data_IF_434032537227
#
_entry.id   IF_434032537227
#
_cell.length_a   1.000
_cell.length_b   1.000
_cell.length_c   1.000
_cell.angle_alpha   90.00
_cell.angle_beta   90.00
_cell.angle_gamma   90.00
#
_symmetry.space_group_name_H-M   'P 1'
#
loop_
_entity.id
_entity.type
_entity.pdbx_description
1 polymer ?
#
# COMPACT_ATOMS: atom_id res chain seq x y z
N UNK A 1 22.30 10.02 17.42
CA UNK A 1 22.64 8.50 17.10
C UNK A 1 21.00 7.30 17.61
N UNK A 2 20.42 8.40 18.84
CA UNK A 2 19.14 7.31 19.25
C UNK A 2 18.11 7.62 18.69
N UNK A 3 17.84 8.34 18.34
CA UNK A 3 16.52 8.81 16.97
C UNK A 3 16.81 8.57 16.29
N UNK A 4 17.53 9.07 15.19
CA UNK A 4 18.39 7.96 14.03
C UNK A 4 17.99 6.53 13.64
N UNK A 5 18.37 6.07 15.11
CA UNK A 5 18.19 4.66 15.12
C UNK A 5 16.54 3.62 15.50
N UNK A 6 16.11 4.62 16.13
CA UNK A 6 14.54 4.60 16.25
C UNK A 6 13.44 4.62 15.08
N UNK A 7 14.00 5.71 14.13
CA UNK A 7 13.30 6.12 13.04
C UNK A 7 13.62 5.01 12.31
N UNK A 8 15.02 4.61 11.79
CA UNK A 8 15.38 3.34 11.01
C UNK A 8 14.52 1.60 11.65
N UNK A 9 14.10 1.77 12.83
CA UNK A 9 13.61 0.39 13.21
C UNK A 9 11.91 0.32 12.70
N UNK A 10 11.41 2.01 13.04
CA UNK A 10 10.42 2.24 12.20
C UNK A 10 10.14 2.00 10.88
N UNK A 11 11.01 2.68 9.92
CA UNK A 11 10.75 2.50 8.58
C UNK A 11 11.20 0.55 8.36
N UNK A 12 11.82 0.03 9.12
CA UNK A 12 11.80 -1.44 8.79
C UNK A 12 10.99 -2.00 8.98
N UNK A 13 9.98 -1.75 10.21
CA UNK A 13 8.92 -2.36 10.19
C UNK A 13 7.85 -2.43 9.84
N UNK A 14 7.72 -0.75 9.12
CA UNK A 14 6.52 -0.52 8.03
C UNK A 14 7.41 -1.09 6.59
N UNK A 15 8.54 -1.41 5.96
CA UNK A 15 8.65 -1.63 5.04
C UNK A 15 8.33 -3.74 4.91
N UNK A 16 8.54 -4.07 6.25
CA UNK A 16 8.01 -5.42 6.67
C UNK A 16 6.57 -5.30 6.72
N UNK A 17 5.84 -4.63 7.16
CA UNK A 17 4.32 -4.40 7.19
C UNK A 17 3.83 -4.29 5.50
N UNK A 18 4.61 -3.77 4.99
CA UNK A 18 3.99 -3.57 3.57
C UNK A 18 4.34 -4.71 2.56
N UNK A 19 5.35 -5.18 2.76
CA UNK A 19 6.09 -6.28 1.96
C UNK A 19 4.39 -7.59 2.51
N UNK A 20 4.54 -7.69 3.60
CA UNK A 20 3.71 -8.75 4.41
C UNK A 20 1.96 -8.28 3.68
N UNK A 21 1.58 -7.50 3.65
CA UNK A 21 0.23 -7.20 2.97
C UNK A 21 0.41 -7.31 1.38
N UNK A 22 1.47 -7.14 0.56
CA UNK A 22 1.90 -7.18 -0.49
C UNK A 22 1.85 -9.35 -0.81
N UNK A 23 2.35 -9.49 -0.11
CA UNK A 23 2.25 -11.27 -0.02
C UNK A 23 0.77 -11.29 -0.20
N UNK A 24 0.10 -10.86 1.03
CA UNK A 24 -1.67 -11.63 1.03
C UNK A 24 -2.37 -10.95 0.10
N UNK A 25 -2.07 -9.90 -0.51
CA UNK A 25 -2.43 -9.39 -1.94
C UNK A 25 -1.83 -10.28 -2.85
N UNK A 26 -0.90 -10.44 -3.37
CA UNK A 26 -0.53 -11.44 -4.19
C UNK A 26 -1.58 -13.13 -4.58
N UNK A 27 -1.30 -13.80 -3.05
CA UNK A 27 -1.77 -14.95 -2.96
C UNK A 27 -3.65 -14.53 -3.20
N UNK A 28 -4.67 -13.35 -3.04
CA UNK A 28 -5.66 -13.31 -3.50
C UNK A 28 -5.81 -12.97 -4.73
N UNK A 29 -4.38 -12.25 -5.39
CA UNK A 29 -4.45 -12.37 -6.98
C UNK A 29 -4.32 -13.85 -7.64
N UNK A 30 -3.46 -14.63 -7.24
CA UNK A 30 -3.22 -15.96 -7.37
C UNK A 30 -4.74 -17.03 -7.59
N UNK A 31 -5.89 -16.75 -6.12
CA UNK A 31 -6.93 -17.22 -6.33
C UNK A 31 -7.46 -16.53 -6.92
N UNK A 32 -8.00 -15.03 -7.63
CA UNK A 32 -8.69 -14.82 -8.49
C UNK A 32 -8.19 -15.15 -9.89
N UNK A 33 -7.27 -15.33 -10.20
CA UNK A 33 -6.36 -15.86 -11.38
C UNK A 33 -6.86 -17.47 -11.82
N UNK A 34 -6.96 -18.07 -10.44
CA UNK A 34 -6.94 -19.49 -10.50
C UNK A 34 -8.13 -19.70 -10.87
N UNK A 35 -9.73 -19.34 -10.18
CA UNK A 35 -10.59 -19.07 -10.66
C UNK A 35 -10.76 -18.54 -11.83
N UNK A 36 -10.46 -17.56 -12.67
CA UNK A 36 -10.15 -17.40 -13.97
C UNK A 36 -10.17 -18.71 -14.64
N UNK A 37 -8.89 -19.44 -14.52
CA UNK A 37 -7.99 -20.11 -15.08
C UNK A 37 -9.33 -21.33 -15.40
N UNK A 38 -10.50 -22.06 -14.21
CA UNK A 38 -11.07 -22.55 -14.32
C UNK A 38 -12.46 -21.95 -15.36
N UNK A 39 -13.06 -20.69 -15.41
CA UNK A 39 -13.54 -20.61 -16.21
C UNK A 39 -13.12 -20.78 -17.71
N UNK A 40 -12.23 -20.26 -18.24
CA UNK A 40 -11.32 -20.97 -19.05
C UNK A 40 -11.35 -21.83 -19.55
N UNK A 41 -11.18 -23.07 -19.05
CA UNK A 41 -11.05 -23.77 -18.78
C UNK A 41 -12.70 -24.77 -19.25
N UNK A 42 -13.68 -24.35 -18.74
CA UNK A 42 -15.06 -24.59 -18.64
C UNK A 42 -15.35 -24.05 -19.97
N UNK A 43 -14.65 -22.86 -20.53
CA UNK A 43 -15.22 -22.41 -22.08
C UNK A 43 -14.79 -23.13 -23.27
N UNK A 44 -13.47 -23.71 -22.58
CA UNK A 44 -12.82 -24.76 -23.57
C UNK A 44 -13.89 -26.02 -23.88
N UNK A 45 -14.22 -26.36 -22.83
CA UNK A 45 -14.78 -28.15 -22.93
C UNK A 45 -16.00 -27.33 -23.64
N UNK A 46 -16.85 -26.36 -23.40
CA UNK A 46 -18.23 -25.84 -24.68
C UNK A 46 -17.77 -26.47 -25.93
N UNK A 47 -16.85 -25.58 -26.34
CA UNK A 47 -16.00 -25.30 -27.38
C UNK A 47 -15.45 -26.28 -27.86
N UNK A 48 -15.03 -27.40 -27.64
CA UNK A 48 -14.58 -29.00 -27.85
C UNK A 48 -16.27 -29.81 -28.67
N UNK A 49 -16.92 -29.49 -27.48
CA UNK A 49 -18.63 -29.81 -28.14
C UNK A 49 -19.35 -29.73 -28.71
N UNK A 50 -19.22 -28.15 -29.27
CA UNK A 50 -19.43 -27.52 -30.46
C UNK A 50 -18.63 -27.67 -31.58
N UNK A 51 -17.69 -28.41 -31.80
CA UNK A 51 -16.35 -28.77 -32.70
C UNK A 51 -16.18 -29.73 -33.02
N UNK A 52 -16.98 -30.78 -32.15
CA UNK A 52 -17.18 -32.05 -32.04
C UNK A 52 -18.77 -32.42 -32.84
N UNK A 53 -19.74 -31.54 -32.60
CA UNK A 53 -20.76 -31.09 -33.49
C UNK A 53 -21.03 -30.53 -34.79
N UNK A 54 -19.42 -30.53 -34.93
CA UNK A 54 -19.84 -29.33 -36.42
C UNK A 54 -20.19 -27.99 -36.53
N UNK A 55 -20.29 -27.33 -35.00
CA UNK A 55 -20.92 -26.12 -34.97
C UNK A 55 -19.26 -24.76 -34.85
N UNK A 56 -18.01 -25.18 -34.73
CA UNK A 56 -17.68 -24.48 -34.52
C UNK A 56 -16.11 -24.89 -35.47
N UNK A 57 -15.23 -23.53 -35.79
CA UNK A 57 -14.09 -24.25 -36.95
C UNK A 57 -12.97 -24.49 -36.31
N UNK A 58 -12.38 -24.95 -36.07
CA UNK A 58 -11.20 -25.38 -35.62
C UNK A 58 -10.05 -24.54 -35.43
N UNK A 59 -10.23 -23.13 -36.30
CA UNK A 59 -9.55 -22.39 -35.58
C UNK A 59 -9.82 -21.71 -34.45
N UNK A 60 -11.23 -21.55 -34.02
CA UNK A 60 -12.07 -21.12 -33.16
C UNK A 60 -11.76 -22.42 -31.73
N UNK A 61 -11.58 -23.45 -31.90
CA UNK A 61 -11.15 -24.37 -30.93
C UNK A 61 -9.69 -24.18 -30.61
N UNK A 62 -8.95 -23.92 -31.80
CA UNK A 62 -7.30 -23.82 -31.01
C UNK A 62 -7.59 -22.19 -30.42
N UNK A 63 -8.28 -21.35 -30.69
CA UNK A 63 -8.32 -20.10 -29.98
C UNK A 63 -8.69 -20.40 -28.44
N UNK A 64 -9.70 -21.15 -28.01
CA UNK A 64 -10.21 -21.08 -27.33
C UNK A 64 -8.65 -21.91 -26.08
N UNK A 65 -8.33 -23.19 -26.87
CA UNK A 65 -7.64 -23.72 -26.18
C UNK A 65 -6.72 -22.65 -25.80
N UNK A 66 -5.95 -21.75 -26.86
CA UNK A 66 -4.96 -20.78 -25.95
C UNK A 66 -5.06 -20.23 -25.69
N UNK A 67 -6.23 -19.71 -25.46
CA UNK A 67 -6.87 -19.10 -24.18
C UNK A 67 -6.76 -19.74 -22.83
N UNK A 68 -7.06 -21.22 -22.31
CA UNK A 68 -6.53 -21.72 -21.57
C UNK A 68 -4.96 -22.04 -21.19
N UNK A 69 -4.14 -22.44 -21.68
CA UNK A 69 -2.66 -22.03 -22.32
C UNK A 69 -2.04 -20.95 -21.49
N UNK A 70 -2.27 -19.83 -22.58
CA UNK A 70 -1.99 -18.74 -21.89
C UNK A 70 -2.46 -18.13 -20.60
N UNK A 71 -4.05 -18.65 -20.10
CA UNK A 71 -3.92 -18.25 -18.60
C UNK A 71 -3.46 -19.07 -17.46
N UNK A 72 -3.02 -20.05 -18.17
CA UNK A 72 -2.18 -20.93 -16.95
C UNK A 72 -0.88 -20.31 -16.82
N UNK A 73 -0.04 -19.87 -18.10
CA UNK A 73 1.27 -19.05 -18.11
C UNK A 73 0.96 -17.52 -17.06
N UNK A 74 0.30 -16.94 -16.86
CA UNK A 74 -0.68 -15.62 -16.04
C UNK A 74 -0.11 -16.46 -15.02
N UNK A 75 -0.56 -17.57 -14.39
CA UNK A 75 -0.76 -18.25 -12.84
C UNK A 75 0.92 -18.57 -12.34
N UNK A 76 1.88 -18.64 -13.40
CA UNK A 76 3.25 -18.98 -12.65
C UNK A 76 3.55 -17.19 -12.99
N UNK A 77 3.63 -16.42 -13.44
CA UNK A 77 3.69 -15.25 -13.35
C UNK A 77 3.68 -14.31 -11.56
N UNK A 78 2.50 -15.26 -11.74
CA UNK A 78 2.04 -14.71 -10.36
C UNK A 78 2.51 -15.36 -9.43
N UNK A 79 3.18 -16.36 -9.19
CA UNK A 79 3.93 -17.50 -8.57
C UNK A 79 5.23 -17.06 -8.87
N UNK A 80 5.89 -16.68 -9.11
CA UNK A 80 7.04 -16.17 -9.23
C UNK A 80 7.24 -14.97 -8.54
N UNK A 81 6.23 -13.90 -8.93
CA UNK A 81 5.78 -12.63 -8.23
C UNK A 81 5.86 -12.92 -6.33
N UNK A 82 4.80 -13.92 -6.06
CA UNK A 82 4.93 -14.19 -4.40
C UNK A 82 6.15 -14.56 -3.95
N UNK A 83 6.99 -15.45 -4.61
CA UNK A 83 8.27 -16.06 -4.04
C UNK A 83 9.48 -14.97 -4.28
N UNK A 84 9.27 -13.97 -4.94
CA UNK A 84 10.09 -12.43 -5.12
C UNK A 84 9.68 -11.76 -3.99
N UNK A 85 8.36 -11.40 -3.23
CA UNK A 85 8.31 -10.56 -2.28
C UNK A 85 8.69 -11.13 -1.10
N UNK A 86 8.43 -12.99 -1.08
CA UNK A 86 8.64 -13.59 0.01
C UNK A 86 10.51 -13.53 0.67
N UNK A 87 11.34 -13.79 -0.71
CA UNK A 87 12.83 -13.28 -0.66
C UNK A 87 12.85 -12.01 -0.29
N UNK A 88 11.84 -11.02 -0.79
CA UNK A 88 12.45 -9.10 -0.28
C UNK A 88 11.68 -9.20 1.60
N UNK A 89 10.64 -10.19 1.75
CA UNK A 89 10.61 -10.34 3.39
C UNK A 89 11.80 -10.88 4.27
N UNK A 90 12.34 -11.73 3.61
CA UNK A 90 13.33 -13.15 4.52
C UNK A 90 14.44 -11.66 4.37
N UNK A 91 15.41 -10.92 3.43
CA UNK A 91 15.94 -10.02 3.28
C UNK A 91 15.72 -8.71 4.06
N UNK A 92 14.60 -8.59 4.45
CA UNK A 92 13.85 -7.55 5.63
C UNK A 92 13.66 -8.10 6.77
N UNK A 93 13.82 -9.13 7.03
CA UNK A 93 13.61 -10.01 8.55
C UNK A 93 15.03 -10.58 8.88
N UNK A 94 16.17 -10.45 8.36
CA UNK A 94 17.54 -10.55 8.08
C UNK A 94 17.23 -12.45 8.26
N UNK A 95 16.76 -13.04 7.50
CA UNK A 95 16.73 -14.69 7.54
C UNK A 95 17.63 -14.96 6.37
N UNK A 96 17.87 -16.12 7.12
CA UNK A 96 18.63 -16.90 5.47
C UNK A 96 17.81 -17.40 4.60
N UNK A 97 18.08 -17.54 2.88
CA UNK A 97 17.34 -17.43 1.67
C UNK A 97 16.71 -18.09 1.77
N UNK A 98 17.51 -19.66 2.21
CA UNK A 98 17.51 -21.04 1.53
C UNK A 98 16.39 -21.45 3.03
N UNK A 99 16.11 -20.83 3.81
CA UNK A 99 15.29 -21.09 5.26
C UNK A 99 13.93 -20.98 4.45
N UNK A 100 13.56 -21.80 5.39
CA UNK A 100 11.27 -21.76 4.64
C UNK A 100 10.90 -20.87 5.77
N UNK A 101 10.22 -19.86 4.64
CA UNK A 101 9.43 -18.60 5.10
C UNK A 101 8.19 -19.90 6.10
N UNK A 102 7.76 -19.28 7.30
CA UNK A 102 6.89 -20.09 7.68
C UNK A 102 6.03 -19.27 7.32
N UNK A 103 4.66 -20.24 7.76
CA UNK A 103 3.31 -20.40 6.58
C UNK A 103 2.34 -18.56 6.91
N UNK A 104 2.55 -17.91 6.30
CA UNK A 104 2.04 -16.33 6.31
C UNK A 104 0.89 -16.51 6.88
N UNK A 105 -0.23 -17.04 8.37
CA UNK A 105 -1.49 -17.10 8.39
C UNK A 105 -1.62 -15.69 8.40
N UNK A 106 -2.32 -14.61 7.54
CA UNK A 106 -2.60 -13.40 7.79
C UNK A 106 -4.31 -13.25 7.33
N UNK A 107 -5.04 -12.44 7.88
CA UNK A 107 -6.55 -11.77 7.22
C UNK A 107 -6.31 -10.35 6.46
N UNK A 108 -6.67 -10.13 5.45
CA UNK A 108 -6.80 -8.93 4.54
C UNK A 108 -7.74 -8.07 5.55
N UNK A 109 -7.94 -7.95 6.71
CA UNK A 109 -8.72 -6.82 7.66
C UNK A 109 -8.41 -5.72 7.93
N UNK A 110 -9.60 -5.04 7.64
CA UNK A 110 -9.94 -3.55 7.64
C UNK A 110 -9.99 -2.57 8.85
N UNK A 111 -9.58 -2.39 9.67
CA UNK A 111 -10.03 -1.92 10.94
C UNK A 111 -9.55 0.22 10.49
N UNK A 112 -10.76 0.60 10.28
CA UNK A 112 -10.47 2.25 10.39
C UNK A 112 -9.47 2.66 11.85
N UNK A 113 -9.14 3.99 11.06
CA UNK A 113 -8.59 4.70 11.96
C UNK A 113 -9.57 5.74 12.65
N UNK A 114 -9.74 5.60 14.14
CA UNK A 114 -10.70 6.40 14.69
C UNK A 114 -10.10 7.82 14.37
N UNK A 115 -11.61 8.87 14.48
CA UNK A 115 -11.10 10.37 14.45
C UNK A 115 -9.89 10.87 14.73
N UNK A 116 -9.53 11.52 14.30
CA UNK A 116 -8.08 12.10 14.84
C UNK A 116 -8.12 13.22 14.83
N UNK A 117 -7.81 14.30 16.36
CA UNK A 117 -7.31 15.95 16.16
C UNK A 117 -6.41 16.25 15.71
N UNK A 118 -6.41 16.66 14.50
CA UNK A 118 -5.34 17.12 13.85
C UNK A 118 -4.44 18.27 14.56
N UNK A 119 -5.06 19.61 14.91
CA UNK A 119 -3.85 20.30 16.07
C UNK A 119 -3.30 19.25 16.99
N UNK A 120 -4.20 18.99 17.73
CA UNK A 120 -3.59 18.21 18.80
C UNK A 120 -2.39 17.08 18.38
N UNK A 121 -2.86 16.33 17.30
CA UNK A 121 -1.37 15.31 16.82
C UNK A 121 -0.24 16.49 16.52
N UNK A 122 -0.56 17.68 15.61
CA UNK A 122 0.91 18.34 15.21
C UNK A 122 1.81 19.35 16.67
N UNK A 123 0.68 19.38 17.28
CA UNK A 123 1.52 19.47 18.71
C UNK A 123 2.48 19.06 19.50
N UNK A 124 2.12 17.53 18.76
CA UNK A 124 2.87 16.33 19.99
C UNK A 124 3.52 16.06 19.61
N UNK A 125 3.53 15.98 17.54
CA UNK A 125 4.76 14.96 17.21
C UNK A 125 5.57 16.12 16.27
N UNK A 126 5.20 17.30 15.81
CA UNK A 126 6.12 18.10 15.41
C UNK A 126 7.87 17.88 15.79
N UNK A 127 8.21 18.04 16.93
CA UNK A 127 9.04 18.12 17.97
C UNK A 127 9.86 16.62 17.89
N UNK A 128 8.98 15.78 17.46
CA UNK A 128 9.66 14.22 17.29
C UNK A 128 10.49 13.22 16.26
N UNK A 129 9.95 14.30 14.98
CA UNK A 129 11.29 14.39 13.83
C UNK A 129 12.64 14.41 13.74
N UNK A 130 13.46 13.60 13.53
CA UNK A 130 14.83 12.93 13.63
C UNK A 130 15.03 14.87 12.58
N UNK A 131 14.38 15.68 11.75
CA UNK A 131 15.12 16.61 11.25
C UNK A 131 15.06 17.31 11.52
N UNK A 132 13.79 17.69 12.23
CA UNK A 132 13.07 18.84 12.98
C UNK A 132 13.89 19.11 14.37
N UNK A 133 14.68 17.91 15.14
CA UNK A 133 15.47 18.08 16.13
C UNK A 133 16.43 18.25 15.90
N UNK A 134 17.24 17.98 14.47
CA UNK A 134 18.79 18.16 14.00
C UNK A 134 18.80 19.84 13.44
N UNK A 135 17.76 20.42 13.51
CA UNK A 135 17.44 21.30 12.85
C UNK A 135 17.63 22.46 14.13
N UNK A 136 16.55 22.11 14.99
CA UNK A 136 16.42 22.57 15.93
C UNK A 136 17.85 23.01 17.15
N UNK A 137 18.65 21.62 16.92
CA UNK A 137 20.01 21.96 17.63
C UNK A 137 21.28 22.75 16.99
N UNK A 138 20.79 22.22 15.41
CA UNK A 138 21.78 23.69 14.77
C UNK A 138 21.70 25.15 14.81
N UNK A 139 20.28 25.21 14.93
CA UNK A 139 19.70 26.80 15.57
C UNK A 139 20.44 27.18 17.30
N UNK A 140 19.92 26.31 17.77
CA UNK A 140 20.42 26.38 19.22
C UNK A 140 22.23 26.32 19.43
N UNK A 141 23.24 25.86 18.81
CA UNK A 141 24.34 26.14 19.04
C UNK A 141 24.66 27.26 18.31
N UNK A 142 23.80 27.77 16.85
CA UNK A 142 23.73 29.34 16.07
C UNK A 142 24.03 30.14 17.10
N UNK A 143 22.82 29.94 18.02
CA UNK A 143 22.12 31.26 18.55
C UNK A 143 23.15 30.95 20.25
N UNK A 144 23.67 30.35 20.53
CA UNK A 144 24.50 29.95 21.34
C UNK A 144 25.84 30.76 21.07
N UNK A 145 26.22 30.72 20.00
CA UNK A 145 27.70 30.91 18.81
C UNK A 145 27.43 33.21 18.98
N UNK A 146 26.21 33.11 18.24
CA UNK A 146 25.92 34.46 18.48
C UNK A 146 26.10 35.07 19.88
N UNK A 147 25.22 35.01 20.68
CA UNK A 147 25.29 35.16 21.53
C UNK A 147 26.78 35.69 22.45
N UNK A 148 28.37 34.78 22.73
CA UNK A 148 29.12 34.98 22.61
C UNK A 148 30.10 35.42 21.77
N UNK A 149 29.18 36.27 20.59
CA UNK A 149 29.74 36.82 19.58
C UNK A 149 29.41 38.54 19.75
N UNK A 150 28.30 38.80 20.78
CA UNK A 150 27.65 40.20 20.75
C UNK A 150 28.76 40.49 21.59
N UNK A 151 29.33 39.56 22.50
CA UNK A 151 30.28 40.07 23.82
C UNK A 151 31.08 40.60 23.31
N UNK A 152 31.99 40.19 22.81
CA UNK A 152 33.12 40.21 21.57
C UNK A 152 33.31 41.24 20.95
N UNK A 153 32.13 40.90 19.71
CA UNK A 153 32.45 41.78 18.48
C UNK A 153 31.64 42.60 18.38
N UNK A 154 31.52 43.79 17.69
CA UNK A 154 30.76 44.76 17.29
C UNK A 154 30.11 44.82 15.73
N UNK A 155 28.51 45.11 15.57
CA UNK A 155 27.98 44.83 14.65
C UNK A 155 28.93 45.51 12.81
N UNK A 156 28.82 45.13 12.16
CA UNK A 156 29.89 45.52 10.87
C UNK A 156 31.37 44.92 10.71
N UNK A 157 31.85 44.24 12.20
CA UNK A 157 32.75 42.87 12.12
C UNK A 157 32.11 42.63 11.38
N UNK A 158 33.12 41.63 10.51
CA UNK A 158 33.30 39.91 9.73
C UNK A 158 32.85 39.12 10.37
N UNK A 159 33.23 38.91 11.54
CA UNK A 159 32.98 37.81 12.45
C UNK A 159 31.55 38.27 12.98
N UNK A 160 31.07 39.32 13.55
CA UNK A 160 29.47 39.67 14.07
C UNK A 160 28.67 39.23 12.55
N UNK A 161 28.76 39.34 11.27
CA UNK A 161 28.11 39.74 10.53
C UNK A 161 28.02 38.28 9.85
N UNK A 162 28.58 37.64 9.92
CA UNK A 162 28.52 36.21 9.68
C UNK A 162 28.19 35.04 10.48
N UNK A 163 28.30 35.13 11.72
CA UNK A 163 27.70 34.61 12.64
C UNK A 163 26.06 34.92 13.08
N UNK A 164 25.45 36.02 12.43
CA UNK A 164 24.37 36.48 12.48
C UNK A 164 23.79 35.84 11.48
N UNK A 165 24.57 36.01 10.28
CA UNK A 165 23.86 35.59 8.98
C UNK A 165 23.73 33.82 9.19
N UNK A 166 24.57 33.14 9.71
CA UNK A 166 24.61 31.80 10.14
C UNK A 166 23.43 31.41 11.49
N UNK A 167 23.34 32.57 12.23
CA UNK A 167 22.03 32.37 12.95
C UNK A 167 20.15 32.45 12.11
N UNK A 168 20.34 33.30 11.38
CA UNK A 168 19.04 33.56 10.78
C UNK A 168 18.76 32.12 9.45
N UNK A 169 20.06 32.14 9.25
CA UNK A 169 20.03 30.30 8.44
C UNK A 169 19.53 29.36 8.86
N UNK A 170 20.63 28.90 10.38
CA UNK A 170 19.22 28.23 10.92
C UNK A 170 18.45 27.92 11.56
N UNK A 171 17.71 29.18 11.71
CA UNK A 171 16.19 30.27 12.03
C UNK A 171 15.42 28.93 10.99
N UNK A 172 16.05 29.58 10.00
CA UNK A 172 15.01 29.52 8.44
C UNK A 172 14.84 28.05 8.16
N UNK A 173 16.10 27.03 8.52
CA UNK A 173 16.06 25.50 8.03
C UNK A 173 15.54 25.03 9.12
N UNK A 174 14.86 25.46 9.91
CA UNK A 174 14.35 25.10 11.77
C UNK A 174 12.93 25.18 11.54
N UNK A 175 12.42 26.46 11.08
CA UNK A 175 10.92 26.59 10.39
C UNK A 175 10.69 26.14 9.16
N UNK A 176 11.75 25.81 8.23
CA UNK A 176 11.06 24.79 7.00
C UNK A 176 11.22 23.35 7.59
N UNK A 177 12.00 22.71 8.45
CA UNK A 177 11.80 21.42 9.47
C UNK A 177 10.24 21.27 9.61
N UNK A 178 9.77 22.26 10.67
CA UNK A 178 8.97 22.21 11.06
C UNK A 178 8.00 22.29 10.08
N UNK A 179 7.81 23.02 8.89
CA UNK A 179 6.73 23.14 8.36
C UNK A 179 6.65 21.95 7.29
N UNK A 180 8.09 21.35 6.83
CA UNK A 180 7.85 20.41 6.52
C UNK A 180 6.88 18.61 6.77
N UNK A 181 7.57 18.38 8.47
CA UNK A 181 6.71 18.24 9.30
C UNK A 181 5.08 17.91 8.87
N UNK A 182 4.54 19.26 9.36
CA UNK A 182 3.27 19.74 9.40
C UNK A 182 2.76 18.90 8.08
N UNK A 183 3.84 19.51 6.66
CA UNK A 183 2.80 19.06 5.64
C UNK A 183 2.66 17.73 5.34
N UNK A 184 3.95 16.74 5.82
CA UNK A 184 3.78 15.21 5.75
C UNK A 184 2.70 14.57 6.39
N UNK A 185 2.46 15.26 7.42
CA UNK A 185 1.36 14.18 8.68
C UNK A 185 0.32 14.50 7.94
N UNK A 186 -0.43 16.18 7.25
CA UNK A 186 -1.59 16.03 6.71
C UNK A 186 -1.74 15.70 5.29
N UNK A 187 -0.56 15.28 4.46
CA UNK A 187 -1.08 14.91 3.68
C UNK A 187 -1.02 12.95 4.32
N UNK A 188 -0.47 12.78 4.55
CA UNK A 188 -0.77 10.91 5.16
C UNK A 188 -1.75 11.23 5.62
N UNK A 189 -2.19 11.90 6.57
CA UNK A 189 -3.67 12.41 6.86
C UNK A 189 -4.84 11.87 5.58
N UNK A 190 -4.81 13.13 4.59
CA UNK A 190 -5.53 12.92 3.99
C UNK A 190 -5.56 12.48 2.94
N UNK A 191 -4.15 11.50 2.45
CA UNK A 191 -4.26 10.08 1.80
C UNK A 191 -5.36 9.43 2.09
N UNK A 192 -5.15 8.70 3.54
CA UNK A 192 -5.87 7.95 4.42
C UNK A 192 -7.28 8.05 4.23
N UNK A 193 -7.92 9.29 4.21
CA UNK A 193 -9.04 9.82 4.39
C UNK A 193 -9.69 9.30 2.63
N UNK A 194 -8.71 9.81 1.83
CA UNK A 194 -9.43 9.44 0.49
C UNK A 194 -9.41 8.30 0.14
N UNK A 195 -8.54 7.40 0.98
CA UNK A 195 -8.87 5.57 0.72
C UNK A 195 -9.76 5.25 1.21
N UNK A 196 -10.10 5.95 2.48
CA UNK A 196 -11.30 5.04 2.95
C UNK A 196 -12.28 5.47 2.27
N UNK A 197 -12.55 6.60 1.75
CA UNK A 197 -13.85 6.75 1.12
C UNK A 197 -13.73 5.52 -0.52
N UNK A 198 -12.35 5.58 -0.68
CA UNK A 198 -12.51 4.37 -1.81
C UNK A 198 -12.65 3.09 -0.86
N UNK A 199 -12.44 3.03 -0.03
CA UNK A 199 -12.76 1.70 0.75
C UNK A 199 -14.64 0.99 0.37
N UNK A 200 -14.80 2.51 0.71
CA UNK A 200 -16.82 2.09 0.82
C UNK A 200 -17.04 2.31 -0.42
N UNK A 201 -16.87 2.80 -1.66
CA UNK A 201 -16.97 2.75 -2.95
C UNK A 201 -16.21 1.21 -3.57
N UNK A 202 -15.71 0.65 -3.02
CA UNK A 202 -15.14 -0.87 -3.95
C UNK A 202 -16.20 -2.05 -3.00
N UNK A 203 -16.44 -1.49 -1.67
CA UNK A 203 -17.36 -2.30 -1.06
C UNK A 203 -18.82 -2.68 -1.68
N UNK A 204 -19.49 -0.90 -1.94
CA UNK A 204 -20.70 -1.19 -3.21
C UNK A 204 -20.67 -1.71 -4.41
N UNK A 205 -19.14 -1.62 -4.72
CA UNK A 205 -18.95 -2.03 -6.00
C UNK A 205 -18.94 -3.88 -6.42
N UNK A 206 -18.88 -4.03 -5.31
CA UNK A 206 -18.84 -5.74 -5.06
C UNK A 206 -20.09 -5.77 -5.23
N UNK A 207 -21.26 -5.37 -4.75
CA UNK A 207 -22.37 -5.66 -3.96
C UNK A 207 -22.98 -5.48 -5.53
N UNK A 208 -22.74 -4.66 -5.79
CA UNK A 208 -23.13 -4.26 -7.44
C UNK A 208 -23.05 -5.57 -8.41
N UNK A 209 -21.43 -5.77 -8.32
CA UNK A 209 -21.10 -7.21 -9.49
C UNK A 209 -22.07 -8.05 -9.08
N UNK A 210 -22.02 -8.44 -7.57
CA UNK A 210 -23.05 -9.42 -6.59
C UNK A 210 -24.29 -9.53 -7.40
N UNK A 211 -25.39 -8.66 -7.37
CA UNK A 211 -26.83 -8.55 -7.64
C UNK A 211 -26.56 -8.97 -9.16
N UNK A 212 -25.57 -8.39 -9.97
CA UNK A 212 -25.14 -8.56 -11.81
C UNK A 212 -25.39 -9.82 -12.19
N UNK A 213 -24.44 -10.97 -10.92
CA UNK A 213 -23.79 -12.63 -11.01
C UNK A 213 -25.56 -13.09 -10.72
N UNK A 214 -25.69 -12.81 -9.99
CA UNK A 214 -26.97 -13.26 -9.23
C UNK A 214 -28.27 -13.00 -10.36
N UNK A 215 -28.97 -12.41 -11.00
CA UNK A 215 -29.59 -11.93 -12.26
C UNK A 215 -29.04 -12.89 -13.56
N UNK A 216 -27.83 -12.59 -13.49
CA UNK A 216 -27.17 -13.48 -14.72
C UNK A 216 -27.58 -15.03 -14.36
N UNK A 217 -27.08 -15.69 -13.16
CA UNK A 217 -27.72 -16.88 -12.87
C UNK A 217 -28.85 -17.38 -13.16
N UNK A 218 -29.49 -16.39 -12.75
CA UNK A 218 -31.11 -16.56 -12.86
C UNK A 218 -31.72 -16.84 -14.37
N UNK A 219 -31.09 -16.14 -15.40
CA UNK A 219 -31.37 -15.68 -16.82
C UNK A 219 -30.81 -17.05 -17.45
N UNK A 220 -29.49 -17.38 -17.06
CA UNK A 220 -29.00 -18.79 -17.63
C UNK A 220 -29.93 -19.69 -17.30
N UNK A 221 -29.69 -19.89 -16.32
CA UNK A 221 -30.60 -21.13 -15.78
C UNK A 221 -32.23 -20.99 -16.51
N UNK A 222 -33.17 -20.08 -16.85
CA UNK A 222 -34.07 -20.21 -17.62
C UNK A 222 -33.59 -19.90 -18.98
N UNK A 223 -32.55 -20.29 -19.35
CA UNK A 223 -32.03 -20.35 -21.29
C UNK A 223 -32.07 -19.02 -21.74
N UNK A 224 -32.61 -17.49 -20.81
CA UNK A 224 -32.82 -16.06 -21.43
C UNK A 224 -31.18 -15.82 -21.82
N UNK A 225 -29.84 -16.38 -21.30
CA UNK A 225 -28.52 -16.38 -21.67
C UNK A 225 -27.53 -16.92 -22.14
N UNK A 226 -26.61 -17.10 -22.86
CA UNK A 226 -25.83 -18.55 -22.73
C UNK A 226 -24.92 -18.66 -21.69
N UNK A 227 -24.19 -19.27 -21.18
CA UNK A 227 -23.19 -20.20 -20.67
C UNK A 227 -22.20 -18.51 -20.48
N UNK A 228 -21.34 -18.15 -21.93
CA UNK A 228 -20.14 -16.77 -21.79
C UNK A 228 -20.85 -15.78 -20.73
N UNK A 229 -21.90 -15.57 -21.35
CA UNK A 229 -22.87 -14.18 -20.53
C UNK A 229 -22.52 -14.39 -19.56
N UNK A 230 -23.19 -15.64 -18.50
CA UNK A 230 -22.86 -15.95 -16.93
C UNK A 230 -21.60 -16.02 -17.00
N UNK A 231 -20.53 -16.98 -17.42
CA UNK A 231 -19.38 -16.60 -16.92
C UNK A 231 -18.63 -15.26 -17.12
N UNK A 232 -18.86 -14.55 -17.92
CA UNK A 232 -18.17 -12.95 -17.80
C UNK A 232 -18.77 -11.99 -17.14
N UNK A 233 -19.84 -12.30 -16.54
CA UNK A 233 -20.63 -12.18 -15.40
C UNK A 233 -20.03 -12.40 -13.97
N UNK A 234 -19.59 -13.56 -14.07
CA UNK A 234 -18.67 -14.28 -12.74
C UNK A 234 -17.24 -14.09 -13.17
N UNK A 235 -16.82 -13.50 -14.29
CA UNK A 235 -14.83 -13.23 -14.16
C UNK A 235 -15.27 -11.40 -13.94
N UNK A 236 -16.47 -11.14 -13.83
CA UNK A 236 -16.38 -9.34 -13.33
C UNK A 236 -16.52 -9.01 -12.07
N UNK A 237 -17.43 -10.07 -11.08
CA UNK A 237 -17.40 -10.15 -9.65
C UNK A 237 -16.28 -10.46 -9.18
N UNK A 238 -15.44 -11.86 -9.94
CA UNK A 238 -13.94 -12.47 -8.86
C UNK A 238 -13.00 -11.00 -9.31
N UNK A 239 -13.05 -10.07 -10.72
CA UNK A 239 -12.37 -8.83 -10.58
C UNK A 239 -12.67 -7.91 -9.63
N UNK A 240 -14.04 -7.29 -9.16
CA UNK A 240 -14.27 -6.69 -8.09
C UNK A 240 -14.02 -7.28 -6.30
N UNK A 241 -14.35 -8.68 -6.29
CA UNK A 241 -13.92 -8.97 -5.32
C UNK A 241 -12.27 -8.66 -5.15
N UNK A 242 -11.07 -8.84 -6.03
CA UNK A 242 -10.07 -8.29 -5.71
C UNK A 242 -9.78 -7.33 -5.60
N UNK A 243 -10.39 -6.55 -6.61
CA UNK A 243 -10.19 -4.99 -6.28
C UNK A 243 -10.57 -4.39 -5.27
N UNK A 244 -11.63 -4.96 -4.15
CA UNK A 244 -11.86 -4.54 -3.49
C UNK A 244 -10.53 -4.96 -1.85
N UNK A 245 -9.28 -6.73 -2.25
CA UNK A 245 -9.31 -6.71 -1.25
C UNK A 245 -7.79 -5.82 -1.70
N UNK A 246 -7.03 -5.60 -2.79
CA UNK A 246 -6.57 -4.65 -3.02
C UNK A 246 -6.48 -3.24 -1.82
N UNK A 247 -7.96 -2.64 -2.11
CA UNK A 247 -8.07 -0.97 -1.74
C UNK A 247 -8.12 -1.59 -0.15
N UNK A 248 -8.34 -2.61 0.21
CA UNK A 248 -7.67 -3.23 1.83
C UNK A 248 -6.50 -2.91 2.06
N UNK A 249 -5.92 -3.63 1.56
CA UNK A 249 -4.13 -3.54 1.47
C UNK A 249 -3.62 -2.14 1.59
N UNK A 250 -4.06 -1.40 0.42
CA UNK A 250 -3.54 0.38 0.25
C UNK A 250 -3.83 0.70 1.83
N UNK A 251 -5.29 0.56 1.99
CA UNK A 251 -5.89 1.47 3.19
C UNK A 251 -5.08 0.86 4.81
N UNK A 252 -4.58 -0.57 4.97
CA UNK A 252 -3.79 -1.40 5.74
C UNK A 252 -3.21 -0.26 6.07
N UNK A 253 -1.70 -0.32 4.58
CA UNK A 253 -0.40 0.11 4.53
C UNK A 253 -0.51 1.94 4.36
N UNK A 254 -1.12 2.45 4.40
CA UNK A 254 -1.64 3.99 4.08
C UNK A 254 -1.95 4.37 5.46
N UNK A 255 -2.65 3.24 6.46
CA UNK A 255 -3.08 3.71 8.10
C UNK A 255 -1.41 3.53 8.77
N UNK A 256 -1.02 2.49 8.71
CA UNK A 256 0.42 2.15 9.54
C UNK A 256 1.69 3.09 8.83
N UNK A 257 1.50 3.67 7.92
CA UNK A 257 2.04 4.88 7.23
C UNK A 257 1.76 6.45 8.38
N UNK A 258 0.71 6.58 8.65
CA UNK A 258 0.14 7.84 9.45
C UNK A 258 0.42 7.86 10.62
N UNK A 259 0.03 6.14 10.89
CA UNK A 259 0.17 5.97 12.60
C UNK A 259 2.12 5.99 12.59
N UNK A 260 2.92 5.59 11.70
CA UNK A 260 4.33 5.26 12.20
C UNK A 260 4.93 7.25 12.72
N UNK A 261 4.09 7.98 11.63
CA UNK A 261 4.22 9.06 12.04
C UNK A 261 4.21 9.75 13.22
N UNK A 262 3.16 9.76 13.51
CA UNK A 262 2.36 10.24 15.03
C UNK A 262 2.45 9.39 16.41
N UNK A 263 3.20 7.96 15.82
CA UNK A 263 3.20 7.68 17.33
C UNK A 263 4.34 7.54 17.99
N UNK A 264 4.55 7.74 19.25
CA UNK A 264 5.65 7.53 20.03
C UNK A 264 5.48 6.17 21.12
N UNK A 265 6.82 6.34 21.01
CA UNK A 265 6.64 5.03 21.77
C UNK A 265 5.49 4.87 23.64
N UNK A 266 4.54 4.36 23.34
CA UNK A 266 3.92 5.08 24.54
C UNK A 266 1.85 5.35 24.87
N UNK A 267 1.85 5.89 23.18
CA UNK A 267 0.51 6.21 23.27
C UNK A 267 -0.32 5.38 22.54
N UNK A 268 -0.44 3.94 22.57
CA UNK A 268 -1.65 3.62 22.21
C UNK A 268 -1.83 2.47 23.72
N UNK A 269 -2.93 3.18 24.43
CA UNK A 269 -3.91 2.19 25.18
C UNK A 269 -5.19 1.90 24.49
#
# INVERSE_FOLDING_TARGET
ARLRKEDNRKKRALEVYEAFCNILLAEKELEKETQKLDIQKEKFEFAKALYAAGKLSADALAEAEYRVFSKSADLESVREKIRSLETRLKLLLDMDLDDELPELKGEIKVVLLREVDMEKVLETSLQFDTSVYEAAGRYNAANLTMQFTEELFRAGQATYDTNKSNLEKALRDYESALKNREVEIRNSYNELLNIRDSLALADRYVDLCMKKLDSAKVKYEKGMIDKEAYLSAKETYIDALFSRERTRCEYMIKKENFLSLIRQSGITG
#
